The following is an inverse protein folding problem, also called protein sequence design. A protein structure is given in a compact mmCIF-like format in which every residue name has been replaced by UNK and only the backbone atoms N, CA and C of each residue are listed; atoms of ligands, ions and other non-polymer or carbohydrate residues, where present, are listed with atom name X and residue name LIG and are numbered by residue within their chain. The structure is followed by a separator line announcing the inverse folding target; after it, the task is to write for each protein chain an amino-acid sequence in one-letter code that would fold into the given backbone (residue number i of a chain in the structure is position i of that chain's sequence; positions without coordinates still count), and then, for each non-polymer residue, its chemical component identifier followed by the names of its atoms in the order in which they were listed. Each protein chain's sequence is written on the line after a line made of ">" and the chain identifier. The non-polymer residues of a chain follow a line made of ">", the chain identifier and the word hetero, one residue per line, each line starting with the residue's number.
data_IF_435971031548
#
_entry.id   IF_435971031548
#
_cell.length_a   1.000
_cell.length_b   1.000
_cell.length_c   1.000
_cell.angle_alpha   90.00
_cell.angle_beta   90.00
_cell.angle_gamma   90.00
#
_symmetry.space_group_name_H-M   'P 1'
#
loop_
_entity.id
_entity.type
_entity.pdbx_description
1 polymer ?
#
# COMPACT_ATOMS: atom_id res chain seq x y z
N UNK A 1 97.17 -38.22 13.52
CA UNK A 1 96.83 -40.00 13.14
C UNK A 1 95.23 -39.43 12.88
N UNK A 2 94.79 -39.59 11.46
CA UNK A 2 94.94 -40.34 10.70
C UNK A 2 93.26 -41.46 11.35
N UNK A 3 92.34 -41.21 10.69
CA UNK A 3 91.97 -41.84 9.41
C UNK A 3 90.40 -41.04 8.96
N UNK A 4 90.02 -40.57 7.94
CA UNK A 4 89.28 -40.99 6.19
C UNK A 4 88.08 -42.06 6.78
N UNK A 5 87.20 -41.45 6.49
CA UNK A 5 85.72 -41.83 5.40
C UNK A 5 84.92 -43.17 5.24
N UNK A 6 83.51 -43.38 4.94
CA UNK A 6 83.37 -42.86 3.43
C UNK A 6 81.69 -42.99 3.84
N UNK A 7 80.67 -42.25 3.57
CA UNK A 7 79.61 -43.04 2.93
C UNK A 7 78.75 -43.78 3.66
N UNK A 8 77.12 -43.46 3.59
CA UNK A 8 76.39 -43.86 2.93
C UNK A 8 74.66 -43.13 3.26
N UNK A 9 74.53 -42.08 1.70
CA UNK A 9 73.46 -41.35 1.32
C UNK A 9 71.77 -42.62 1.96
N UNK A 10 70.81 -42.17 2.68
CA UNK A 10 69.53 -42.39 2.73
C UNK A 10 68.91 -41.23 2.41
N UNK A 11 68.34 -40.61 1.09
CA UNK A 11 67.41 -39.66 0.56
C UNK A 11 65.94 -40.36 0.99
N UNK A 12 65.78 -39.62 2.72
CA UNK A 12 64.06 -39.37 2.58
C UNK A 12 63.38 -38.31 2.12
N UNK A 13 63.07 -38.18 0.97
CA UNK A 13 61.97 -37.23 0.42
C UNK A 13 60.80 -37.75 0.95
N UNK A 14 60.23 -37.37 2.30
CA UNK A 14 58.95 -37.29 2.60
C UNK A 14 58.45 -36.23 1.81
N UNK A 15 57.30 -36.44 0.91
CA UNK A 15 56.46 -35.59 -0.06
C UNK A 15 55.45 -35.66 1.17
N UNK A 16 55.20 -34.31 1.30
CA UNK A 16 54.21 -33.40 1.87
C UNK A 16 52.81 -33.40 1.08
N UNK A 17 52.29 -34.68 0.90
CA UNK A 17 50.70 -34.79 0.20
C UNK A 17 49.74 -33.11 1.05
N UNK A 18 49.98 -32.28 0.72
CA UNK A 18 48.67 -31.28 1.15
C UNK A 18 47.65 -31.74 0.51
N UNK A 19 47.14 -32.94 1.01
CA UNK A 19 45.52 -32.98 0.79
C UNK A 19 44.65 -31.78 1.00
N UNK A 20 44.43 -31.16 0.47
CA UNK A 20 43.12 -30.37 0.27
C UNK A 20 42.09 -30.77 0.20
N UNK A 21 41.65 -31.89 1.50
CA UNK A 21 40.23 -31.77 1.46
C UNK A 21 39.10 -30.75 1.80
N UNK A 22 38.79 -30.85 0.19
CA UNK A 22 37.46 -29.71 0.01
C UNK A 22 36.48 -30.48 0.83
N UNK A 23 35.98 -30.11 1.81
CA UNK A 23 34.45 -30.60 2.52
C UNK A 23 33.74 -30.07 1.65
N UNK A 24 32.55 -31.37 1.16
CA UNK A 24 31.22 -30.99 0.36
C UNK A 24 30.82 -29.38 0.87
N UNK A 25 30.32 -28.38 0.69
CA UNK A 25 29.35 -27.62 0.89
C UNK A 25 28.06 -27.97 1.30
N UNK A 26 28.00 -28.55 2.27
CA UNK A 26 26.52 -28.83 2.93
C UNK A 26 25.75 -27.76 2.94
N UNK A 27 24.91 -27.89 1.35
CA UNK A 27 23.70 -27.14 1.53
C UNK A 27 23.13 -27.10 2.50
N UNK A 28 22.69 -26.05 3.49
CA UNK A 28 22.28 -25.77 4.23
C UNK A 28 20.75 -26.09 3.98
N UNK A 29 19.82 -27.04 4.45
CA UNK A 29 18.22 -27.53 4.69
C UNK A 29 17.50 -26.11 4.31
N UNK A 30 17.00 -25.92 3.08
CA UNK A 30 16.11 -25.00 3.00
C UNK A 30 15.11 -24.82 3.72
N UNK A 31 14.31 -23.71 4.95
CA UNK A 31 13.74 -23.23 5.85
C UNK A 31 12.76 -23.95 5.56
N UNK A 32 11.80 -24.59 5.81
CA UNK A 32 10.40 -25.08 5.24
C UNK A 32 9.38 -23.95 4.99
N UNK A 33 8.83 -24.28 3.72
CA UNK A 33 8.69 -23.13 2.67
C UNK A 33 7.32 -23.07 2.97
N UNK A 34 7.02 -22.81 4.65
CA UNK A 34 5.79 -22.28 5.27
C UNK A 34 4.64 -21.33 3.88
N UNK A 35 3.73 -21.82 3.98
CA UNK A 35 2.66 -21.43 2.68
C UNK A 35 2.44 -19.99 2.32
N UNK A 36 3.36 -19.16 2.40
CA UNK A 36 3.14 -17.48 2.31
C UNK A 36 1.40 -17.44 1.44
N UNK A 37 0.75 -16.58 2.31
CA UNK A 37 -0.62 -16.42 1.35
C UNK A 37 -0.05 -15.68 0.81
N UNK A 38 -0.81 -16.82 -0.59
CA UNK A 38 -0.55 -16.64 -1.77
C UNK A 38 -1.89 -15.95 -2.24
N UNK A 39 -2.17 -14.65 -2.22
CA UNK A 39 -2.82 -13.60 -2.86
C UNK A 39 -3.41 -13.83 -4.66
N UNK A 40 -3.89 -14.33 -5.03
CA UNK A 40 -4.09 -14.19 -6.87
C UNK A 40 -3.83 -12.56 -7.34
N UNK A 41 -2.95 -12.90 -8.33
CA UNK A 41 -2.35 -11.60 -8.40
C UNK A 41 -3.06 -10.65 -9.30
N UNK A 42 -4.24 -11.44 -9.67
CA UNK A 42 -5.70 -10.35 -10.28
C UNK A 42 -6.58 -9.49 -9.00
N UNK A 43 -6.11 -10.01 -7.39
CA UNK A 43 -6.65 -9.24 -6.09
C UNK A 43 -5.81 -8.41 -5.66
N UNK A 44 -4.85 -8.16 -6.07
CA UNK A 44 -4.18 -7.03 -5.70
C UNK A 44 -4.09 -5.25 -6.48
N UNK A 45 -4.24 -4.84 -6.03
CA UNK A 45 -4.35 -3.11 -6.51
C UNK A 45 -2.73 -2.51 -6.21
N UNK A 46 -2.15 -2.81 -5.74
CA UNK A 46 -0.75 -1.95 -4.98
C UNK A 46 0.05 -2.49 -4.23
N UNK A 47 1.14 -1.69 -3.64
CA UNK A 47 1.87 -2.36 -2.72
C UNK A 47 1.90 -1.02 -1.24
N UNK A 48 2.64 -1.73 -0.20
CA UNK A 48 2.87 -0.93 0.53
C UNK A 48 4.24 -1.40 1.01
N UNK A 49 5.66 -0.70 1.01
CA UNK A 49 6.59 -1.43 1.15
C UNK A 49 7.41 -0.78 2.29
N UNK A 50 7.86 -1.49 3.29
CA UNK A 50 8.91 -1.02 4.45
C UNK A 50 10.09 -1.37 4.47
N UNK A 51 10.68 -0.29 4.79
CA UNK A 51 12.12 0.00 4.71
C UNK A 51 12.83 -0.31 6.13
N UNK A 52 14.00 -0.85 6.09
CA UNK A 52 14.94 -0.37 7.14
C UNK A 52 15.79 0.68 7.13
N UNK A 53 16.96 0.75 7.88
CA UNK A 53 17.70 1.91 7.84
C UNK A 53 19.11 1.40 6.51
N UNK A 54 19.14 -0.14 6.18
CA UNK A 54 19.98 -0.18 5.08
C UNK A 54 19.25 -0.37 4.00
N UNK A 55 18.11 0.18 3.57
CA UNK A 55 17.15 -0.05 2.65
C UNK A 55 17.36 -1.36 2.08
N UNK A 56 17.00 -2.11 2.90
CA UNK A 56 16.21 -3.32 2.77
C UNK A 56 14.71 -3.17 3.03
N UNK A 57 13.95 -4.20 2.12
CA UNK A 57 12.86 -3.87 2.44
C UNK A 57 11.86 -5.00 1.98
N UNK A 58 10.78 -4.69 2.51
CA UNK A 58 9.85 -6.08 2.19
C UNK A 58 8.37 -5.04 1.95
N UNK A 59 6.89 -5.38 0.49
CA UNK A 59 6.26 -5.12 0.32
C UNK A 59 5.28 -6.37 0.94
N UNK A 60 4.28 -4.98 1.25
CA UNK A 60 2.80 -5.77 1.84
C UNK A 60 1.79 -5.70 0.44
N UNK A 61 1.10 -6.48 -0.20
CA UNK A 61 0.06 -6.70 -1.09
C UNK A 61 -1.12 -5.99 -0.27
N UNK A 62 -1.76 -4.84 -1.25
CA UNK A 62 -2.98 -4.01 -1.03
C UNK A 62 -4.36 -4.87 -1.89
N UNK A 63 -5.32 -5.52 -1.36
CA UNK A 63 -6.39 -6.11 -2.14
C UNK A 63 -6.74 -4.71 -2.92
N UNK A 64 -7.92 -5.24 -4.43
CA UNK A 64 -8.21 -4.23 -4.90
C UNK A 64 -9.79 -3.55 -3.87
N UNK A 65 -10.07 -2.52 -4.22
CA UNK A 65 -11.15 -2.21 -4.25
C UNK A 65 -12.26 -2.38 -4.37
N UNK A 66 -13.22 -2.16 -3.47
CA UNK A 66 -14.63 -3.08 -3.71
C UNK A 66 -14.78 -4.73 -3.28
N UNK A 67 -13.64 -5.27 -3.00
CA UNK A 67 -13.31 -6.41 -2.34
C UNK A 67 -13.75 -6.63 -1.03
N UNK A 68 -14.00 -5.22 0.03
CA UNK A 68 -14.15 -5.37 1.44
C UNK A 68 -13.41 -6.07 2.50
N UNK A 69 -11.98 -7.06 1.51
CA UNK A 69 -11.04 -7.99 2.57
C UNK A 69 -10.49 -7.00 3.97
N UNK A 70 -9.97 -7.80 4.80
CA UNK A 70 -9.18 -7.29 5.31
C UNK A 70 -7.91 -8.20 5.84
N UNK A 71 -7.23 -7.90 5.33
CA UNK A 71 -5.57 -8.51 5.47
C UNK A 71 -4.78 -8.09 6.77
N UNK A 72 -4.59 -9.05 7.06
CA UNK A 72 -3.06 -8.65 8.53
C UNK A 72 -2.00 -9.23 8.44
N UNK A 73 -1.12 -8.63 8.50
CA UNK A 73 0.02 -8.71 7.90
C UNK A 73 1.03 -8.77 9.45
N UNK A 74 1.23 -9.93 9.67
CA UNK A 74 2.15 -9.84 10.80
C UNK A 74 3.56 -10.22 10.53
N UNK A 75 4.84 -9.33 10.84
CA UNK A 75 6.02 -9.96 10.51
C UNK A 75 7.16 -10.40 11.31
N UNK A 76 6.56 -10.65 12.23
CA UNK A 76 7.12 -11.77 13.41
C UNK A 76 6.37 -13.43 12.69
N UNK A 77 5.12 -13.71 12.42
CA UNK A 77 4.86 -14.97 11.75
C UNK A 77 5.29 -15.62 10.67
N UNK A 78 6.29 -14.90 10.31
CA UNK A 78 6.87 -15.31 8.66
C UNK A 78 6.07 -15.69 7.32
N UNK A 79 4.54 -15.36 7.66
CA UNK A 79 3.75 -15.26 6.59
C UNK A 79 3.45 -14.20 5.74
N UNK A 80 3.91 -12.92 6.34
CA UNK A 80 4.03 -11.66 5.39
C UNK A 80 5.17 -11.44 4.70
N UNK A 81 6.27 -12.24 4.45
CA UNK A 81 7.47 -12.07 3.59
C UNK A 81 8.51 -11.03 3.85
N UNK A 82 7.90 -10.76 5.26
CA UNK A 82 8.38 -8.80 5.96
C UNK A 82 9.07 -9.45 7.54
N UNK A 83 9.49 -10.63 7.07
CA UNK A 83 10.13 -11.39 8.48
C UNK A 83 11.07 -10.78 9.25
N UNK A 84 12.09 -10.29 8.15
CA UNK A 84 13.38 -9.94 8.24
C UNK A 84 13.54 -8.65 8.85
N UNK A 85 12.31 -7.88 8.24
CA UNK A 85 12.08 -6.13 9.12
C UNK A 85 11.34 -6.47 10.67
N UNK A 86 10.69 -7.51 10.87
CA UNK A 86 10.00 -7.18 12.43
C UNK A 86 11.22 -6.47 12.81
N UNK A 87 10.99 -5.21 13.76
CA UNK A 87 11.23 -4.60 14.95
C UNK A 87 12.72 -3.39 14.45
N UNK A 88 12.44 -3.57 12.94
CA UNK A 88 13.85 -3.03 11.93
C UNK A 88 13.22 -1.53 11.14
N UNK A 89 11.97 -2.27 10.66
CA UNK A 89 11.30 -1.51 9.34
C UNK A 89 10.97 0.29 10.48
N UNK A 90 11.62 1.22 9.70
CA UNK A 90 11.47 2.81 10.43
C UNK A 90 10.54 3.20 9.22
N UNK A 91 10.94 3.50 8.28
CA UNK A 91 9.91 4.00 7.35
C UNK A 91 9.01 3.29 6.07
N UNK A 92 8.03 3.95 5.40
CA UNK A 92 6.99 2.88 4.81
C UNK A 92 7.05 3.61 3.65
N UNK A 93 6.58 3.27 1.75
CA UNK A 93 6.02 3.88 1.06
C UNK A 93 5.18 3.51 0.28
N UNK A 94 3.99 4.09 -0.18
CA UNK A 94 2.39 3.65 -0.96
C UNK A 94 2.51 3.67 -2.32
N UNK A 95 2.07 2.71 -2.70
CA UNK A 95 2.16 2.42 -4.37
C UNK A 95 0.92 2.18 -4.75
N UNK A 96 0.43 2.74 -5.95
CA UNK A 96 -1.44 2.41 -6.38
C UNK A 96 -1.91 2.00 -5.61
N UNK A 97 -2.25 2.46 -3.96
CA UNK A 97 -3.23 2.30 -3.38
C UNK A 97 -4.99 2.69 -3.73
N UNK A 98 -5.69 1.60 -3.52
CA UNK A 98 -6.98 2.32 -4.11
C UNK A 98 -7.63 3.38 -3.00
N UNK A 99 -8.62 4.17 -3.71
CA UNK A 99 -9.45 4.64 -2.42
C UNK A 99 -9.99 4.08 -1.73
N UNK A 100 -10.37 5.23 -0.26
CA UNK A 100 -11.16 4.33 0.67
C UNK A 100 -10.39 3.60 1.52
N UNK A 101 -9.35 3.22 1.53
CA UNK A 101 -8.22 2.19 1.68
C UNK A 101 -7.80 2.23 3.17
N UNK A 102 -8.15 1.62 4.59
CA UNK A 102 -7.86 1.78 6.03
C UNK A 102 -6.45 0.83 5.97
N UNK A 103 -5.36 1.57 6.47
CA UNK A 103 -4.60 1.17 7.11
C UNK A 103 -3.71 1.48 8.64
N UNK A 104 -3.46 0.36 9.11
CA UNK A 104 -3.02 0.54 10.72
C UNK A 104 -1.53 0.02 10.85
N UNK A 105 -0.80 0.77 10.94
CA UNK A 105 0.75 0.46 11.23
C UNK A 105 0.95 0.09 12.75
N UNK A 106 1.76 -0.77 13.42
CA UNK A 106 1.95 -1.28 14.98
C UNK A 106 2.85 -1.57 14.62
N UNK A 107 3.47 -1.30 15.87
CA UNK A 107 4.65 -2.28 16.67
C UNK A 107 4.40 -3.48 17.03
N UNK A 108 3.00 -4.17 17.19
CA UNK A 108 2.83 -5.30 17.72
C UNK A 108 2.36 -6.36 17.17
N UNK A 109 2.52 -7.22 16.87
CA UNK A 109 1.90 -8.82 15.81
C UNK A 109 0.60 -8.33 16.24
N UNK A 110 0.16 -8.15 17.00
CA UNK A 110 -1.53 -7.99 17.12
C UNK A 110 -2.51 -7.33 16.24
N UNK A 111 -1.70 -6.10 15.66
CA UNK A 111 -2.15 -5.15 15.04
C UNK A 111 -3.70 -4.63 14.96
N UNK A 112 -3.81 -4.16 16.36
CA UNK A 112 -4.66 -3.77 17.50
C UNK A 112 -4.82 -2.32 18.04
N UNK A 113 -5.42 -1.44 18.01
CA UNK A 113 -5.56 -0.08 19.04
C UNK A 113 -6.47 0.01 19.90
N UNK A 114 -6.53 -1.04 20.66
CA UNK A 114 -7.55 -1.09 21.59
C UNK A 114 -7.53 -2.70 22.65
N UNK A 115 -7.26 -2.77 23.73
CA UNK A 115 -6.68 -4.05 24.50
C UNK A 115 -5.83 -2.89 25.46
N UNK A 116 -4.85 -4.57 26.17
CA UNK A 116 -4.66 -4.08 27.18
C UNK A 116 -2.94 -3.17 26.36
N UNK A 117 -2.13 -2.74 27.32
CA UNK A 117 -0.83 -2.06 26.72
C UNK A 117 0.30 -2.86 26.22
N UNK A 118 0.11 -4.37 26.85
CA UNK A 118 0.74 -5.14 25.64
C UNK A 118 0.15 -6.18 24.68
N UNK A 119 -0.90 -5.83 24.07
CA UNK A 119 -1.71 -6.19 22.94
C UNK A 119 -1.41 -4.55 21.95
N UNK A 120 -1.36 -3.52 22.57
CA UNK A 120 -1.62 -2.11 21.71
C UNK A 120 -0.10 -1.59 21.07
N UNK A 121 1.03 -1.99 21.90
CA UNK A 121 2.03 -1.82 22.00
C UNK A 121 2.54 -0.40 22.13
N UNK A 122 3.20 -0.12 21.92
CA UNK A 122 4.02 1.34 22.35
C UNK A 122 3.27 2.69 20.91
N UNK A 123 2.91 2.41 19.74
CA UNK A 123 2.61 3.29 18.60
C UNK A 123 1.63 2.49 17.75
N UNK A 124 0.65 2.62 17.59
CA UNK A 124 -0.08 2.49 16.07
C UNK A 124 -0.44 4.09 15.40
N UNK A 125 -0.57 3.63 14.21
CA UNK A 125 -0.77 4.86 12.66
C UNK A 125 -1.76 4.21 12.27
N UNK A 126 -2.65 4.99 12.57
CA UNK A 126 -4.34 4.80 11.41
C UNK A 126 -4.48 5.59 10.32
N UNK A 127 -4.30 5.66 8.94
CA UNK A 127 -4.03 6.23 8.34
C UNK A 127 -5.51 6.04 6.97
N UNK A 128 -5.87 6.74 5.84
CA UNK A 128 -7.03 6.00 5.14
C UNK A 128 -6.33 7.48 3.29
N UNK A 129 -7.06 5.91 2.59
CA UNK A 129 -6.59 6.83 1.59
C UNK A 129 -8.04 7.70 0.98
N UNK A 130 -7.88 8.97 0.71
CA UNK A 130 -8.72 10.02 0.18
C UNK A 130 -9.23 9.39 -1.51
N UNK A 131 -8.18 9.50 -2.13
CA UNK A 131 -8.23 8.87 -3.32
C UNK A 131 -7.19 7.88 -3.49
N UNK A 132 -7.48 7.46 -5.10
CA UNK A 132 -5.90 6.44 -5.33
C UNK A 132 -4.41 7.25 -5.20
N UNK A 133 -3.93 6.51 -4.84
CA UNK A 133 -2.48 7.30 -4.23
C UNK A 133 -1.30 6.34 -5.49
N UNK A 134 -1.16 6.58 -6.31
CA UNK A 134 -0.27 6.31 -7.37
C UNK A 134 1.14 5.91 -6.77
N UNK A 135 1.92 6.87 -6.13
CA UNK A 135 3.18 6.53 -5.37
C UNK A 135 3.66 7.71 -4.64
N UNK A 136 3.93 7.58 -3.33
CA UNK A 136 4.65 8.53 -2.22
C UNK A 136 5.82 8.29 -2.65
N UNK A 137 7.01 9.36 -2.03
CA UNK A 137 8.17 9.10 -1.52
C UNK A 137 8.11 8.36 -0.37
N UNK A 138 9.62 7.72 0.10
CA UNK A 138 9.28 6.85 1.56
C UNK A 138 9.40 8.29 2.67
N UNK A 139 8.51 7.44 3.79
CA UNK A 139 8.18 8.24 4.93
C UNK A 139 8.07 7.33 6.10
N UNK A 140 9.18 8.12 6.81
CA UNK A 140 9.69 7.53 8.50
C UNK A 140 8.72 7.39 9.07
N UNK A 141 8.55 6.17 9.69
CA UNK A 141 7.75 6.40 11.32
C UNK A 141 7.61 7.56 11.98
N UNK A 142 8.12 8.17 12.52
CA UNK A 142 8.04 9.40 13.26
C UNK A 142 7.30 10.29 12.82
N UNK A 143 7.32 10.84 11.20
CA UNK A 143 7.10 11.70 10.59
C UNK A 143 5.82 12.03 11.01
N UNK A 144 4.96 10.45 10.77
CA UNK A 144 3.67 10.62 11.10
C UNK A 144 3.18 11.50 12.54
N UNK A 145 3.72 11.15 13.36
CA UNK A 145 3.05 11.88 14.79
C UNK A 145 3.32 13.57 14.91
N UNK A 146 3.84 13.90 13.88
CA UNK A 146 4.20 15.54 13.44
C UNK A 146 2.30 16.05 13.41
N UNK A 147 2.02 15.38 12.55
CA UNK A 147 0.29 15.61 12.36
C UNK A 147 -0.37 15.93 13.16
N UNK A 148 -1.37 16.47 13.38
CA UNK A 148 -2.54 16.64 13.85
C UNK A 148 -3.80 15.72 13.22
N UNK A 149 -4.12 15.00 13.79
CA UNK A 149 -5.62 14.10 13.44
C UNK A 149 -6.37 14.77 12.65
N UNK A 150 -7.04 13.80 11.86
CA UNK A 150 -8.02 14.05 10.29
C UNK A 150 -6.82 14.91 9.37
N UNK A 151 -5.49 14.98 9.31
CA UNK A 151 -4.83 15.83 8.62
C UNK A 151 -4.88 14.85 7.27
N UNK A 152 -4.36 15.81 6.23
CA UNK A 152 -3.83 15.09 4.79
C UNK A 152 -2.26 15.03 5.19
N UNK A 153 -1.57 14.10 5.12
CA UNK A 153 -0.17 14.03 4.86
C UNK A 153 0.83 14.20 3.62
N UNK A 154 0.01 13.25 2.61
CA UNK A 154 0.56 13.60 1.60
C UNK A 154 -0.63 13.53 0.22
N UNK A 155 -1.00 13.63 -1.00
CA UNK A 155 -1.92 13.63 -1.64
C UNK A 155 -2.32 12.94 -1.67
N UNK A 156 -3.97 12.42 -1.30
CA UNK A 156 -4.74 11.69 -1.16
C UNK A 156 -4.45 9.94 -0.09
N UNK A 157 -3.49 10.50 0.96
CA UNK A 157 -3.16 9.91 2.11
C UNK A 157 -3.49 11.21 3.38
N UNK A 158 -4.82 10.52 4.06
CA UNK A 158 -5.02 11.16 5.63
C UNK A 158 -4.44 10.34 6.77
N UNK A 159 -3.96 11.27 7.56
CA UNK A 159 -3.66 10.32 8.94
C UNK A 159 -5.52 10.39 9.65
N UNK A 160 -5.89 9.58 9.96
CA UNK A 160 -7.29 9.51 10.51
C UNK A 160 -6.88 9.68 12.07
N UNK A 161 -5.68 8.68 12.82
CA UNK A 161 -5.51 9.06 14.26
C UNK A 161 -4.59 8.44 14.37
N UNK A 162 -3.99 8.26 15.53
CA UNK A 162 -2.24 7.70 15.97
C UNK A 162 -2.20 7.70 17.51
N UNK A 163 -1.50 6.89 18.00
CA UNK A 163 -0.68 6.71 19.41
C UNK A 163 0.21 6.60 19.04
N UNK A 164 1.13 6.73 20.43
CA UNK A 164 2.45 6.95 20.64
C UNK A 164 2.68 6.73 22.46
N UNK A 165 3.47 5.78 23.04
CA UNK A 165 3.61 5.73 24.48
C UNK A 165 5.30 5.93 24.15
N UNK A 166 5.40 7.19 24.53
CA UNK A 166 6.87 7.42 24.71
C UNK A 166 7.36 8.93 23.39
N UNK A 167 8.65 8.87 23.40
CA UNK A 167 8.73 9.47 21.78
C UNK A 167 8.63 9.15 20.63
N UNK A 168 8.53 9.96 19.71
CA UNK A 168 8.37 9.75 18.49
C UNK A 168 9.52 8.83 17.92
N UNK A 169 10.72 9.19 18.26
CA UNK A 169 11.54 8.12 17.54
C UNK A 169 11.73 7.02 18.36
N UNK A 170 10.63 6.44 19.33
CA UNK A 170 10.03 5.21 19.77
C UNK A 170 9.56 4.33 18.74
N UNK A 171 9.30 5.26 17.61
CA UNK A 171 8.71 4.06 15.93
C UNK A 171 9.80 4.02 15.46
N UNK A 172 10.77 4.59 15.52
CA UNK A 172 11.97 4.21 14.48
C UNK A 172 12.49 2.17 14.57
N UNK A 173 12.67 1.51 14.19
CA UNK A 173 12.76 0.31 13.79
C UNK A 173 12.11 -0.55 14.68
N UNK A 174 10.58 -0.61 14.73
CA UNK A 174 9.67 -0.72 15.55
C UNK A 174 8.40 -1.83 14.69
N UNK A 175 7.98 -1.21 13.37
CA UNK A 175 7.01 -1.55 12.83
C UNK A 175 7.11 -3.18 12.55
N UNK A 176 6.07 -3.47 13.26
CA UNK A 176 5.96 -5.15 13.40
C UNK A 176 4.38 -5.80 12.54
N UNK A 177 3.57 -4.91 12.29
CA UNK A 177 2.25 -5.24 11.92
C UNK A 177 1.79 -4.35 10.94
N UNK A 178 1.12 -4.32 9.76
CA UNK A 178 0.47 -3.81 8.75
C UNK A 178 -0.76 -4.38 8.55
N UNK A 179 -2.24 -3.76 9.09
CA UNK A 179 -3.37 -4.23 9.18
C UNK A 179 -4.23 -3.17 7.68
N UNK A 180 -4.90 -3.98 6.46
CA UNK A 180 -5.18 -3.29 5.37
C UNK A 180 -6.66 -3.76 5.51
N UNK A 181 -7.57 -2.96 5.35
CA UNK A 181 -9.16 -2.96 4.81
C UNK A 181 -9.60 -2.30 3.95
N UNK A 182 -10.06 -2.73 2.61
CA UNK A 182 -10.48 -1.96 1.82
C UNK A 182 -12.04 -1.53 1.48
N UNK A 183 -12.54 -0.77 1.42
CA UNK A 183 -13.72 -0.52 0.84
C UNK A 183 -14.79 -1.90 0.29
N UNK A 184 -15.36 -1.68 0.75
CA UNK A 184 -16.45 -3.26 0.27
C UNK A 184 -17.20 -2.34 -0.94
N UNK A 185 -17.44 -2.98 -1.86
CA UNK A 185 -18.27 -2.73 -2.92
C UNK A 185 -19.70 -2.50 -2.56
N UNK A 186 -20.05 -0.96 -2.36
CA UNK A 186 -21.65 -0.95 -2.20
C UNK A 186 -21.81 -1.23 -3.55
N UNK A 187 -23.18 -1.90 -3.70
CA UNK A 187 -23.79 -2.06 -5.20
C UNK A 187 -23.84 -0.83 -5.86
N UNK A 188 -23.70 -1.45 -7.35
CA UNK A 188 -23.25 -0.07 -7.95
C UNK A 188 -24.13 0.78 -7.65
N UNK A 189 -23.93 2.13 -7.68
CA UNK A 189 -24.65 3.36 -7.47
C UNK A 189 -25.71 3.49 -8.50
N UNK A 190 -26.81 3.48 -8.45
CA UNK A 190 -27.55 2.79 -9.43
C UNK A 190 -27.58 4.13 -11.06
N UNK A 191 -27.08 3.19 -11.45
CA UNK A 191 -27.65 4.41 -12.69
C UNK A 191 -28.03 4.33 -13.09
N UNK A 192 -28.95 5.92 -12.36
CA UNK A 192 -30.11 6.43 -12.92
C UNK A 192 -29.95 6.41 -14.38
N UNK A 193 -30.82 5.78 -15.60
CA UNK A 193 -30.59 5.81 -16.77
C UNK A 193 -31.42 7.67 -16.62
N UNK A 194 -30.71 8.65 -17.36
CA UNK A 194 -31.22 9.75 -17.99
C UNK A 194 -32.14 9.42 -18.74
N UNK A 195 -33.51 9.68 -18.73
CA UNK A 195 -34.54 9.96 -20.11
C UNK A 195 -33.75 11.06 -20.45
N UNK A 196 -33.23 11.46 -21.48
CA UNK A 196 -33.45 12.44 -22.44
C UNK A 196 -34.51 13.27 -22.77
N UNK A 197 -35.10 14.00 -22.57
CA UNK A 197 -36.53 14.78 -22.99
C UNK A 197 -35.75 15.08 -24.28
N UNK A 198 -36.22 14.75 -25.33
CA UNK A 198 -35.62 15.30 -26.92
C UNK A 198 -36.38 16.26 -26.92
N UNK A 199 -37.54 16.91 -26.02
CA UNK A 199 -37.95 18.33 -26.93
C UNK A 199 -37.54 19.37 -25.86
N UNK A 200 -36.55 19.62 -24.84
CA UNK A 200 -36.34 20.78 -23.76
C UNK A 200 -34.91 20.95 -24.82
N UNK A 201 -34.60 21.11 -25.57
CA UNK A 201 -33.21 21.50 -26.00
C UNK A 201 -33.67 23.31 -25.93
N UNK A 202 -33.05 24.34 -25.21
CA UNK A 202 -32.82 25.61 -25.26
C UNK A 202 -31.78 26.25 -26.26
N UNK A 203 -32.10 26.79 -27.22
CA UNK A 203 -31.16 27.77 -27.53
C UNK A 203 -31.44 29.06 -26.83
N UNK A 204 -30.11 29.48 -25.75
CA UNK A 204 -30.34 31.41 -25.53
C UNK A 204 -28.76 31.72 -25.96
N UNK A 205 -28.61 32.62 -26.34
CA UNK A 205 -28.31 34.28 -26.58
C UNK A 205 -27.33 34.18 -25.50
N UNK A 206 -25.79 34.45 -25.64
CA UNK A 206 -25.40 34.61 -24.52
C UNK A 206 -24.30 35.95 -24.60
N UNK A 207 -24.50 36.21 -23.02
CA UNK A 207 -24.50 37.44 -22.57
C UNK A 207 -23.49 37.51 -21.82
N UNK A 208 -21.88 38.48 -21.52
CA UNK A 208 -21.20 38.03 -20.56
C UNK A 208 -21.58 38.08 -19.41
N UNK A 209 -21.17 36.92 -18.49
CA UNK A 209 -22.38 36.56 -17.18
C UNK A 209 -23.50 35.39 -16.93
N UNK A 210 -24.19 35.42 -18.56
CA UNK A 210 -25.14 34.25 -18.49
C UNK A 210 -24.60 33.35 -17.58
N UNK A 211 -26.12 33.11 -16.57
CA UNK A 211 -25.60 31.94 -15.92
C UNK A 211 -27.37 30.60 -16.44
N UNK A 212 -26.51 29.81 -16.55
CA UNK A 212 -27.32 29.01 -17.20
C UNK A 212 -28.82 27.54 -16.29
N UNK A 213 -29.61 27.74 -16.32
CA UNK A 213 -29.92 26.95 -15.43
C UNK A 213 -31.74 25.50 -15.44
N UNK A 214 -31.08 24.50 -15.76
CA UNK A 214 -32.05 23.29 -16.30
C UNK A 214 -33.23 23.86 -15.18
N UNK A 215 -33.82 24.11 -14.42
CA UNK A 215 -34.76 24.75 -13.45
C UNK A 215 -35.69 22.92 -12.93
N UNK A 216 -35.94 23.09 -11.76
CA UNK A 216 -36.45 22.35 -11.12
C UNK A 216 -35.89 20.50 -10.60
N UNK A 217 -36.03 19.88 -10.63
CA UNK A 217 -35.44 18.57 -10.42
C UNK A 217 -35.02 17.88 -11.71
N UNK A 218 -34.20 18.68 -12.33
CA UNK A 218 -33.45 18.34 -14.07
C UNK A 218 -32.34 19.09 -13.82
N UNK A 219 -31.28 18.11 -14.58
CA UNK A 219 -29.44 18.23 -15.06
C UNK A 219 -29.60 18.56 -16.24
N UNK A 220 -28.54 19.33 -16.13
CA UNK A 220 -27.73 19.41 -17.17
C UNK A 220 -27.14 18.34 -17.79
N UNK A 221 -27.06 18.07 -19.18
CA UNK A 221 -26.82 16.72 -19.72
C UNK A 221 -25.96 17.00 -21.34
N UNK A 222 -25.88 18.34 -21.55
CA UNK A 222 -25.14 18.72 -22.62
C UNK A 222 -24.74 20.20 -22.71
N UNK A 223 -23.88 20.11 -23.25
CA UNK A 223 -24.05 22.25 -24.11
C UNK A 223 -23.30 21.72 -25.33
N UNK A 224 -23.89 22.77 -26.39
CA UNK A 224 -23.49 22.81 -27.50
C UNK A 224 -23.28 24.34 -28.15
N UNK A 225 -22.06 24.52 -28.90
CA UNK A 225 -22.33 25.71 -29.04
C UNK A 225 -21.66 25.92 -30.59
N UNK A 226 -22.11 26.47 -31.82
CA UNK A 226 -21.80 26.21 -33.28
C UNK A 226 -21.71 27.75 -33.80
N UNK A 227 -20.39 28.19 -34.17
CA UNK A 227 -19.90 29.63 -35.15
C UNK A 227 -19.33 30.67 -33.84
N UNK A 228 -19.51 31.69 -33.62
CA UNK A 228 -18.81 32.60 -33.06
C UNK A 228 -19.50 32.56 -31.77
N UNK A 229 -18.55 33.47 -31.00
CA UNK A 229 -19.05 33.99 -29.46
C UNK A 229 -20.91 34.70 -29.55
N UNK A 230 -20.90 35.25 -30.77
CA UNK A 230 -22.67 36.36 -30.81
C UNK A 230 -23.56 34.96 -30.86
N UNK A 231 -23.24 33.42 -31.10
CA UNK A 231 -24.35 32.62 -31.60
C UNK A 231 -24.39 32.03 -29.97
N UNK A 232 -25.95 31.92 -30.37
CA UNK A 232 -26.74 30.65 -29.22
C UNK A 232 -25.97 29.42 -28.98
N UNK A 233 -26.39 29.30 -27.44
CA UNK A 233 -25.58 27.95 -27.24
C UNK A 233 -27.73 26.85 -26.75
N UNK A 234 -26.84 26.12 -27.87
CA UNK A 234 -27.84 24.90 -27.04
C UNK A 234 -27.43 23.92 -25.59
N UNK A 235 -28.57 24.10 -24.63
CA UNK A 235 -28.54 23.40 -23.58
C UNK A 235 -29.61 22.31 -23.74
N UNK A 236 -29.36 21.20 -23.21
CA UNK A 236 -29.89 20.20 -23.19
C UNK A 236 -29.88 19.37 -21.78
N UNK A 237 -31.58 19.76 -21.01
CA UNK A 237 -31.38 19.30 -19.95
C UNK A 237 -32.63 17.90 -19.97
N UNK A 238 -32.69 17.16 -18.80
CA UNK A 238 -33.24 16.30 -18.43
C UNK A 238 -33.56 15.56 -16.80
N UNK A 239 -34.32 14.38 -16.64
CA UNK A 239 -35.11 13.85 -15.47
C UNK A 239 -33.90 12.69 -15.38
N UNK A 240 -33.59 12.48 -13.85
CA UNK A 240 -33.05 11.56 -13.36
C UNK A 240 -34.11 9.83 -13.22
N UNK A 241 -34.45 9.59 -13.57
CA UNK A 241 -35.01 8.32 -13.98
C UNK A 241 -34.12 6.98 -12.61
N UNK A 242 -35.22 6.88 -11.63
CA UNK A 242 -34.87 5.76 -10.73
C UNK A 242 -35.50 4.56 -11.21
N UNK A 243 -34.58 3.75 -11.28
CA UNK A 243 -34.67 2.41 -11.68
C UNK A 243 -34.76 1.60 -10.26
N UNK A 244 -35.37 1.01 -9.84
CA UNK A 244 -35.70 0.44 -8.65
C UNK A 244 -35.21 -1.05 -9.11
N UNK A 245 -34.10 -1.36 -8.62
CA UNK A 245 -33.83 -2.95 -9.13
C UNK A 245 -34.35 -3.98 -8.82
N UNK A 246 -34.71 -5.02 -9.28
CA UNK A 246 -35.65 -6.12 -8.76
C UNK A 246 -35.17 -6.76 -7.62
N UNK A 247 -35.90 -6.56 -6.54
CA UNK A 247 -36.16 -7.52 -5.12
C UNK A 247 -35.21 -8.64 -5.40
N UNK A 248 -34.20 -9.67 -5.08
CA UNK A 248 -33.75 -10.58 -5.11
C UNK A 248 -33.65 -11.44 -3.22
#
# INVERSE_FOLDING_TARGET
>A
MTMKALRVSLLLAVALLVIAAQAPAQESPAPPATPAQTIPPDDIAGYITAYDENDRYCYVPVPVEGSGVTRVYDFYAGNAGCHDLNDKAWSVAFEDLPSATQILLTDNPTCTTSGTDVAVGKFWIKLKTTKKVTITETVQLPYFFRFAKNTLIKPGLLLVDSYLKGGSTDALNALSCVRITTSRATLPKPTVQVRLIEQNTQWVNWDEGFTFHCGGNRMLLGRAHFGDERDPNEFRCGTPCRVIPPLR
#
